data_IF_131104421743
#
_entry.id   IF_131104421743
#
_cell.length_a   1.000
_cell.length_b   1.000
_cell.length_c   1.000
_cell.angle_alpha   90.00
_cell.angle_beta   90.00
_cell.angle_gamma   90.00
#
_symmetry.space_group_name_H-M   'P 1'
#
loop_
_entity.id
_entity.type
_entity.pdbx_description
1 polymer ?
#
# COMPACT_ATOMS: atom_id res chain seq x y z
N UNK A 1 26.18 11.23 42.21
CA UNK A 1 24.55 10.40 42.36
C UNK A 1 23.59 11.99 42.44
N UNK A 2 23.93 12.96 43.42
CA UNK A 2 22.80 13.89 43.22
C UNK A 2 22.95 14.88 42.03
N UNK A 3 23.78 15.05 41.56
CA UNK A 3 23.91 16.13 40.33
C UNK A 3 23.37 15.28 39.17
N UNK A 4 23.47 13.55 38.81
CA UNK A 4 22.80 13.21 37.77
C UNK A 4 21.41 12.82 38.33
N UNK A 5 20.74 13.08 39.64
CA UNK A 5 19.43 13.04 39.72
C UNK A 5 19.02 14.88 39.44
N UNK A 6 19.73 15.66 39.37
CA UNK A 6 19.36 16.87 39.06
C UNK A 6 19.08 17.39 37.64
N UNK A 7 20.27 16.52 36.69
CA UNK A 7 20.05 16.33 35.44
C UNK A 7 19.11 15.59 34.86
N UNK A 8 18.88 14.82 35.21
CA UNK A 8 17.50 13.85 34.83
C UNK A 8 16.43 14.47 34.80
N UNK A 9 16.16 15.02 36.38
CA UNK A 9 14.86 16.10 36.87
C UNK A 9 14.65 17.25 35.97
N UNK A 10 15.73 18.29 35.65
CA UNK A 10 15.58 19.33 34.79
C UNK A 10 15.35 18.88 33.37
N UNK A 11 15.84 17.85 32.91
CA UNK A 11 15.93 17.09 31.65
C UNK A 11 14.02 16.84 31.28
N UNK A 12 13.39 16.02 32.46
CA UNK A 12 11.80 15.66 32.43
C UNK A 12 11.22 16.67 32.34
N UNK A 13 11.47 18.17 32.71
CA UNK A 13 10.74 19.00 33.38
C UNK A 13 11.23 20.26 31.94
N UNK A 14 12.15 19.87 31.42
CA UNK A 14 12.26 20.56 29.81
C UNK A 14 11.47 20.23 28.71
N UNK A 15 11.01 21.66 28.09
CA UNK A 15 9.71 21.82 27.16
C UNK A 15 10.42 21.05 26.02
N UNK A 16 9.98 20.27 24.90
CA UNK A 16 10.99 19.68 23.83
C UNK A 16 11.15 20.50 22.90
N UNK A 17 10.43 21.47 22.83
CA UNK A 17 11.27 22.78 21.85
C UNK A 17 12.53 23.15 22.44
N UNK A 18 12.49 23.56 23.69
CA UNK A 18 14.04 23.78 24.12
C UNK A 18 14.94 22.48 24.26
N UNK A 19 14.62 20.97 24.31
CA UNK A 19 15.40 20.19 23.81
C UNK A 19 15.94 19.92 22.76
N UNK A 20 15.21 20.33 21.80
CA UNK A 20 15.14 20.78 20.09
C UNK A 20 16.49 21.30 20.00
N UNK A 21 16.72 22.69 21.06
CA UNK A 21 17.35 23.61 20.65
C UNK A 21 18.83 23.52 21.46
N UNK A 22 18.99 22.12 22.32
CA UNK A 22 20.25 21.67 22.69
C UNK A 22 20.19 22.87 24.22
N UNK A 23 18.99 23.47 24.90
CA UNK A 23 19.22 23.58 25.89
C UNK A 23 18.04 22.79 27.23
N UNK A 24 18.93 22.44 27.96
CA UNK A 24 18.21 22.29 29.24
C UNK A 24 17.90 23.15 30.09
N UNK A 25 16.40 23.27 30.22
CA UNK A 25 15.80 25.09 30.89
C UNK A 25 15.01 24.53 32.20
N UNK A 26 14.68 23.32 32.08
CA UNK A 26 14.16 22.51 33.48
C UNK A 26 12.35 23.35 33.68
N UNK A 27 11.69 23.28 34.80
CA UNK A 27 11.14 24.28 35.18
C UNK A 27 11.19 25.79 35.34
N UNK A 28 10.95 26.33 34.53
CA UNK A 28 11.25 28.37 34.48
C UNK A 28 10.47 28.34 34.73
N UNK A 29 9.66 29.33 36.09
CA UNK A 29 8.88 30.14 35.84
C UNK A 29 9.14 31.35 36.08
N UNK A 30 9.06 32.32 34.88
CA UNK A 30 9.24 33.93 34.70
C UNK A 30 8.50 34.59 35.66
N UNK A 31 6.84 34.32 35.60
CA UNK A 31 6.38 34.53 36.61
C UNK A 31 6.32 34.84 38.37
N UNK A 32 6.73 33.74 38.75
CA UNK A 32 7.22 33.71 39.87
C UNK A 32 8.41 34.52 40.33
N UNK A 33 9.35 34.68 39.25
CA UNK A 33 10.78 35.14 39.35
C UNK A 33 10.10 37.10 39.51
N UNK A 34 8.99 37.27 38.89
CA UNK A 34 8.76 38.83 38.61
C UNK A 34 8.15 39.32 39.83
N UNK A 35 7.20 37.80 40.35
CA UNK A 35 6.78 38.41 41.31
C UNK A 35 7.31 38.24 43.03
N UNK A 36 8.13 37.77 42.83
CA UNK A 36 9.45 37.30 44.39
C UNK A 36 10.13 38.82 44.49
N UNK A 37 10.19 39.67 43.55
CA UNK A 37 11.13 40.61 43.31
C UNK A 37 10.59 41.64 44.30
N UNK A 38 11.43 42.28 45.32
CA UNK A 38 11.04 43.81 45.82
C UNK A 38 10.82 44.82 45.24
N UNK A 39 10.32 44.75 44.12
CA UNK A 39 9.94 46.00 43.16
C UNK A 39 8.67 46.62 43.26
N UNK A 40 8.34 47.90 43.09
CA UNK A 40 6.83 48.52 42.99
C UNK A 40 6.16 48.00 41.78
N UNK A 41 5.20 47.53 41.82
CA UNK A 41 3.73 46.96 40.87
C UNK A 41 4.13 47.84 39.49
N UNK A 42 3.61 48.65 39.56
CA UNK A 42 3.88 49.06 38.12
C UNK A 42 5.69 49.15 37.28
N UNK A 43 6.87 48.85 37.99
CA UNK A 43 7.86 48.29 37.63
C UNK A 43 7.88 47.46 36.98
N UNK A 44 7.17 45.71 37.74
CA UNK A 44 6.84 44.30 37.53
C UNK A 44 6.08 44.37 36.41
N UNK A 45 4.68 45.38 36.33
CA UNK A 45 3.78 45.68 34.96
C UNK A 45 4.79 45.82 34.16
N UNK A 46 5.37 46.79 34.02
CA UNK A 46 6.45 47.12 32.83
C UNK A 46 7.08 45.87 32.48
N UNK A 47 8.28 44.85 33.43
CA UNK A 47 8.94 44.14 32.90
C UNK A 47 8.22 43.27 32.38
N UNK A 48 6.75 42.74 32.92
CA UNK A 48 6.15 41.42 32.28
C UNK A 48 5.56 41.97 30.79
N UNK A 49 5.50 42.93 30.54
CA UNK A 49 4.97 43.85 29.28
C UNK A 49 6.64 43.38 28.34
N UNK A 50 7.26 43.81 28.76
CA UNK A 50 8.52 43.62 27.63
C UNK A 50 8.50 42.20 27.92
N UNK A 51 8.74 41.53 28.59
CA UNK A 51 9.36 39.89 28.67
C UNK A 51 8.21 38.96 27.84
N UNK A 52 6.80 39.40 28.30
CA UNK A 52 5.83 38.67 27.40
C UNK A 52 5.61 38.88 25.70
N UNK A 53 5.84 40.02 25.21
CA UNK A 53 6.10 40.11 23.58
C UNK A 53 6.72 39.23 23.15
N UNK A 54 5.83 38.99 22.12
CA UNK A 54 6.17 37.99 20.50
C UNK A 54 7.38 37.75 20.41
N UNK A 55 8.01 36.42 20.51
CA UNK A 55 9.47 36.32 19.65
C UNK A 55 10.85 35.72 20.69
N UNK A 56 10.69 36.32 21.81
CA UNK A 56 11.49 35.54 22.56
C UNK A 56 11.57 34.03 23.01
N UNK A 57 12.76 33.97 23.00
CA UNK A 57 12.38 32.05 23.72
C UNK A 57 11.84 32.33 25.65
N UNK A 58 11.87 31.05 25.76
CA UNK A 58 11.58 30.94 27.54
C UNK A 58 12.77 31.37 27.79
N UNK A 59 14.00 30.60 28.08
CA UNK A 59 15.38 31.31 28.47
C UNK A 59 15.55 33.06 28.44
N UNK A 60 15.74 32.75 26.99
CA UNK A 60 15.78 34.67 26.67
C UNK A 60 15.05 35.28 27.87
N UNK A 61 13.61 35.02 28.00
CA UNK A 61 12.41 35.36 28.59
C UNK A 61 12.99 35.96 30.04
N UNK A 62 13.41 35.17 30.27
CA UNK A 62 14.31 34.72 32.14
C UNK A 62 15.17 35.99 31.93
N UNK A 63 16.44 35.38 30.84
CA UNK A 63 17.56 36.37 31.24
C UNK A 63 17.34 37.77 31.37
N UNK A 64 16.61 38.04 30.33
CA UNK A 64 15.39 39.87 30.13
C UNK A 64 14.95 40.23 31.13
N UNK A 65 13.83 39.10 32.09
CA UNK A 65 13.37 39.52 33.35
C UNK A 65 14.35 39.54 34.48
N UNK A 66 15.57 38.94 34.34
CA UNK A 66 16.28 39.11 35.37
C UNK A 66 17.48 40.50 35.47
N UNK A 67 17.56 40.73 33.73
CA UNK A 67 18.50 42.25 33.62
C UNK A 67 17.42 43.18 33.84
N UNK A 68 16.13 43.11 33.66
CA UNK A 68 15.67 44.66 33.48
C UNK A 68 15.39 44.83 35.56
N UNK A 69 14.76 43.18 36.23
CA UNK A 69 14.33 43.17 37.23
C UNK A 69 16.04 44.21 37.93
N UNK A 70 17.22 43.92 37.86
CA UNK A 70 18.70 44.21 38.47
C UNK A 70 18.59 45.95 38.23
N UNK A 71 18.12 46.04 36.73
CA UNK A 71 18.46 47.38 36.20
C UNK A 71 17.45 48.57 37.26
N UNK A 72 15.92 48.03 37.28
CA UNK A 72 15.25 48.86 38.30
C UNK A 72 15.94 48.71 39.50
N UNK A 73 16.37 48.09 40.42
CA UNK A 73 16.86 47.42 41.95
C UNK A 73 17.83 48.42 41.53
N UNK A 74 18.98 48.21 40.75
CA UNK A 74 20.14 49.32 41.05
C UNK A 74 19.96 50.76 40.56
N UNK A 75 18.65 51.03 39.76
CA UNK A 75 18.38 52.45 39.99
C UNK A 75 17.18 52.98 41.01
N UNK A 76 17.06 52.06 41.41
CA UNK A 76 16.26 52.35 42.95
C UNK A 76 17.28 52.73 43.75
N UNK A 77 18.18 51.70 44.03
CA UNK A 77 18.99 51.98 45.22
C UNK A 77 20.16 53.24 44.65
N UNK A 78 20.14 53.23 43.74
CA UNK A 78 21.40 54.56 43.14
C UNK A 78 20.24 56.08 43.76
N UNK A 79 18.85 56.28 44.34
CA UNK A 79 18.07 57.60 44.45
C UNK A 79 17.33 57.82 43.28
N UNK A 80 17.41 57.10 42.27
CA UNK A 80 16.46 57.70 41.10
C UNK A 80 14.70 57.44 41.57
N UNK A 81 14.04 58.10 41.26
CA UNK A 81 12.64 57.89 41.81
C UNK A 81 11.95 56.75 40.43
N UNK A 82 11.14 55.68 40.84
CA UNK A 82 10.66 54.78 39.86
C UNK A 82 9.93 55.63 38.46
N UNK A 83 9.74 56.88 38.57
CA UNK A 83 8.57 57.50 37.35
C UNK A 83 9.92 58.27 36.20
N UNK A 84 11.21 58.24 36.83
CA UNK A 84 12.59 58.73 35.90
C UNK A 84 12.35 57.28 35.28
N UNK A 85 12.86 56.47 36.17
CA UNK A 85 12.92 54.77 35.55
C UNK A 85 12.13 54.43 34.47
N UNK A 86 10.53 54.50 34.39
CA UNK A 86 10.03 54.52 33.77
C UNK A 86 9.98 55.31 32.67
N UNK A 87 10.17 56.38 32.57
CA UNK A 87 10.37 57.40 31.71
C UNK A 87 11.54 57.32 30.94
N UNK A 88 13.19 56.66 31.78
CA UNK A 88 13.87 56.30 30.64
C UNK A 88 13.88 55.62 29.88
N UNK A 89 13.39 54.75 29.96
CA UNK A 89 12.69 53.27 29.08
C UNK A 89 11.95 54.13 27.48
N UNK A 90 11.02 54.90 27.88
CA UNK A 90 10.74 55.51 26.62
C UNK A 90 9.46 54.77 25.95
N UNK A 91 9.19 54.32 24.56
CA UNK A 91 8.11 53.65 23.95
C UNK A 91 8.91 51.93 24.45
N UNK A 92 7.80 51.55 25.60
CA UNK A 92 8.15 49.84 25.42
C UNK A 92 7.76 49.30 24.33
N UNK A 93 7.35 49.44 23.16
CA UNK A 93 7.24 48.73 22.17
C UNK A 93 8.56 48.66 21.32
N UNK A 94 9.18 49.87 21.30
CA UNK A 94 10.70 50.18 20.68
C UNK A 94 11.59 49.50 21.52
N UNK A 95 11.87 49.49 22.52
CA UNK A 95 12.59 48.69 24.01
C UNK A 95 12.60 47.21 23.12
N UNK A 96 11.33 46.73 23.52
CA UNK A 96 10.99 45.12 23.64
C UNK A 96 11.67 44.81 22.00
N UNK A 97 11.09 45.57 20.99
CA UNK A 97 11.75 44.94 19.74
C UNK A 97 13.92 45.33 19.65
N UNK A 98 13.93 46.05 20.34
CA UNK A 98 15.44 46.05 19.98
C UNK A 98 16.35 45.02 21.08
N UNK A 99 15.55 44.62 22.08
CA UNK A 99 15.76 43.48 22.98
C UNK A 99 15.79 42.32 21.93
N UNK A 100 14.60 42.09 21.72
CA UNK A 100 14.20 40.82 20.31
C UNK A 100 15.55 40.95 19.48
N UNK A 101 15.96 42.26 18.94
CA UNK A 101 16.92 42.00 17.94
C UNK A 101 18.41 41.53 18.53
N UNK A 102 18.37 41.94 19.77
CA UNK A 102 19.77 41.78 20.35
C UNK A 102 20.35 40.12 20.55
N UNK A 103 18.73 39.38 21.47
CA UNK A 103 18.60 38.13 21.59
C UNK A 103 19.27 37.33 20.13
N UNK A 104 18.38 37.78 19.06
CA UNK A 104 18.08 37.09 17.93
C UNK A 104 19.31 36.64 17.14
N UNK A 105 20.35 38.18 17.37
CA UNK A 105 22.09 38.16 16.87
C UNK A 105 22.05 36.91 17.43
N UNK A 106 22.35 36.56 18.87
CA UNK A 106 23.00 35.83 19.47
C UNK A 106 22.47 34.45 19.48
N UNK A 107 21.43 33.77 18.66
CA UNK A 107 21.05 32.56 18.64
C UNK A 107 22.25 31.84 17.46
N UNK A 108 22.27 30.76 17.95
CA UNK A 108 23.00 29.64 16.83
C UNK A 108 22.78 30.14 15.53
N UNK A 109 23.77 30.04 14.78
CA UNK A 109 23.15 30.06 13.31
C UNK A 109 22.23 29.05 12.90
N UNK A 110 22.77 27.42 13.28
CA UNK A 110 21.97 26.37 12.64
C UNK A 110 20.52 26.99 13.16
N UNK A 111 19.72 27.33 13.87
CA UNK A 111 18.75 27.83 14.04
C UNK A 111 18.46 28.44 13.21
N UNK A 112 18.99 29.12 12.37
CA UNK A 112 18.38 30.49 10.99
C UNK A 112 18.26 29.64 9.91
N UNK A 113 19.35 28.71 9.96
CA UNK A 113 19.00 27.49 8.62
C UNK A 113 17.63 26.40 8.86
N UNK A 114 17.85 25.85 10.29
CA UNK A 114 16.05 25.46 10.91
C UNK A 114 14.94 26.51 10.13
N UNK A 115 15.28 27.47 11.03
CA UNK A 115 14.04 28.53 10.58
C UNK A 115 13.49 28.77 8.98
N UNK A 116 14.68 28.86 7.94
CA UNK A 116 14.25 29.03 7.04
C UNK A 116 14.13 27.73 6.37
N UNK A 117 14.87 26.33 6.60
CA UNK A 117 14.17 25.64 6.02
C UNK A 117 12.66 24.92 6.62
N UNK A 118 12.20 25.15 7.71
CA UNK A 118 10.68 25.06 8.00
C UNK A 118 10.07 25.75 7.17
N UNK A 119 10.13 27.04 6.87
CA UNK A 119 9.83 28.09 5.96
C UNK A 119 9.63 27.93 4.43
N UNK A 120 10.49 27.27 4.39
CA UNK A 120 10.45 26.85 2.81
C UNK A 120 9.70 25.49 2.56
N UNK A 121 9.46 24.63 3.52
CA UNK A 121 9.16 23.43 3.74
C UNK A 121 7.08 23.81 3.61
N UNK A 122 6.68 24.53 4.48
CA UNK A 122 5.27 25.44 4.80
C UNK A 122 5.23 26.09 3.59
N UNK A 123 6.45 26.99 2.63
CA UNK A 123 5.29 27.28 1.41
C UNK A 123 5.64 26.06 0.29
N UNK A 124 6.27 25.08 0.28
CA UNK A 124 6.19 23.78 -0.31
C UNK A 124 5.49 23.16 -0.13
N UNK A 125 4.32 22.72 1.37
CA UNK A 125 3.26 22.10 1.57
C UNK A 125 1.84 22.84 0.94
N UNK A 126 1.70 24.25 1.33
CA UNK A 126 1.03 25.55 0.85
C UNK A 126 0.80 25.12 -0.78
N UNK A 127 1.69 25.26 -1.52
CA UNK A 127 2.08 24.89 -2.91
C UNK A 127 1.08 23.63 -3.60
N UNK A 128 1.94 22.59 -2.91
CA UNK A 128 1.51 21.31 -3.01
C UNK A 128 -0.22 21.34 -2.70
N UNK A 129 -0.60 22.06 -1.78
CA UNK A 129 -1.78 21.71 -1.06
C UNK A 129 -2.98 22.78 -2.33
N UNK A 130 -2.19 23.84 -3.05
CA UNK A 130 -3.09 24.93 -3.80
C UNK A 130 -3.44 23.87 -5.33
N UNK A 131 -1.62 23.12 -5.61
CA UNK A 131 -1.85 22.78 -6.81
C UNK A 131 -2.77 21.45 -6.64
N UNK A 132 -2.72 20.15 -5.38
CA UNK A 132 -3.66 19.61 -5.37
C UNK A 132 -5.47 19.78 -5.38
N UNK A 133 -5.37 21.21 -4.97
CA UNK A 133 -6.90 21.73 -5.00
C UNK A 133 -6.70 21.91 -6.91
N UNK A 134 -6.10 22.73 -7.13
CA UNK A 134 -6.65 22.70 -8.46
C UNK A 134 -6.70 21.86 -9.37
N UNK A 135 -6.22 20.45 -8.93
CA UNK A 135 -6.57 19.33 -9.61
C UNK A 135 -7.34 18.72 -9.44
N UNK A 136 -7.97 18.68 -8.32
CA UNK A 136 -9.39 17.88 -7.47
C UNK A 136 -10.60 18.91 -7.90
N UNK A 137 -10.34 20.15 -8.20
CA UNK A 137 -11.48 20.89 -8.44
C UNK A 137 -11.95 21.08 -9.96
N UNK A 138 -10.82 19.96 -11.15
CA UNK A 138 -10.97 19.85 -12.29
C UNK A 138 -12.18 18.64 -12.34
N UNK A 139 -12.96 18.40 -13.59
CA UNK A 139 -14.07 17.12 -13.75
C UNK A 139 -13.11 16.75 -14.51
N UNK A 140 -12.78 15.41 -13.91
CA UNK A 140 -12.11 14.58 -14.84
C UNK A 140 -12.41 13.99 -16.31
N UNK A 141 -12.07 14.06 -17.40
CA UNK A 141 -12.24 14.05 -18.93
C UNK A 141 -11.47 12.64 -19.70
N UNK A 142 -11.47 11.89 -19.03
CA UNK A 142 -10.35 10.56 -19.52
C UNK A 142 -10.63 10.39 -21.04
N UNK A 143 -8.94 10.67 -21.53
CA UNK A 143 -9.27 10.50 -22.97
C UNK A 143 -8.77 9.38 -23.89
N UNK A 144 -8.42 8.76 -22.97
CA UNK A 144 -7.85 7.46 -23.30
C UNK A 144 -8.06 6.46 -22.64
N UNK A 145 -8.69 5.39 -23.73
CA UNK A 145 -9.36 4.15 -23.26
C UNK A 145 -8.28 3.17 -22.68
N UNK A 146 -7.98 3.38 -21.93
CA UNK A 146 -6.68 1.54 -21.56
C UNK A 146 -7.11 0.29 -21.83
N UNK A 147 -8.72 0.42 -21.40
CA UNK A 147 -9.17 -1.17 -21.61
C UNK A 147 -8.85 -1.46 -22.65
N UNK A 148 -9.15 -0.72 -24.15
CA UNK A 148 -8.77 -0.84 -24.98
C UNK A 148 -7.20 -0.96 -25.77
N UNK A 149 -6.39 -0.38 -25.04
CA UNK A 149 -5.58 -0.87 -25.29
C UNK A 149 -4.62 -1.90 -24.63
N UNK A 150 -5.55 -2.80 -23.42
CA UNK A 150 -4.73 -3.91 -22.96
C UNK A 150 -5.77 -4.98 -23.15
N UNK A 151 -6.75 -4.60 -24.28
CA UNK A 151 -7.45 -5.26 -24.77
C UNK A 151 -6.62 -5.99 -26.61
N UNK A 152 -6.08 -4.67 -26.80
CA UNK A 152 -5.64 -4.79 -28.22
C UNK A 152 -4.70 -6.27 -28.66
N UNK A 153 -3.79 -6.52 -27.90
CA UNK A 153 -2.98 -8.25 -28.15
C UNK A 153 -4.12 -9.29 -27.92
N UNK A 154 -5.05 -8.95 -26.72
CA UNK A 154 -6.08 -10.31 -27.03
C UNK A 154 -7.31 -10.05 -28.11
N UNK A 155 -7.29 -9.09 -28.82
CA UNK A 155 -8.22 -8.96 -29.60
C UNK A 155 -7.55 -9.38 -31.26
N UNK A 156 -6.33 -9.68 -31.47
CA UNK A 156 -5.02 -9.99 -32.46
C UNK A 156 -5.20 -11.14 -32.50
N UNK A 157 -5.07 -11.73 -31.54
CA UNK A 157 -5.19 -13.12 -31.60
C UNK A 157 -6.63 -14.28 -31.89
N UNK A 158 -6.69 -15.26 -33.13
CA UNK A 158 -7.66 -15.49 -33.37
C UNK A 158 -8.58 -16.24 -32.38
N UNK A 159 -9.88 -16.24 -32.72
CA UNK A 159 -10.84 -16.94 -32.08
C UNK A 159 -10.38 -18.38 -31.70
N UNK A 160 -10.07 -18.87 -32.66
CA UNK A 160 -9.81 -20.03 -32.83
C UNK A 160 -8.42 -20.73 -31.56
N UNK A 161 -7.49 -19.59 -31.35
CA UNK A 161 -6.50 -19.89 -30.52
C UNK A 161 -6.85 -19.31 -29.01
N UNK A 162 -7.99 -19.17 -28.87
CA UNK A 162 -8.10 -18.21 -27.57
C UNK A 162 -9.17 -19.67 -26.51
N UNK A 163 -8.51 -19.37 -25.43
CA UNK A 163 -8.80 -20.92 -24.33
C UNK A 163 -10.16 -20.48 -23.74
N UNK A 164 -10.56 -19.64 -23.54
CA UNK A 164 -11.40 -18.65 -22.72
C UNK A 164 -13.21 -19.21 -23.07
N UNK A 165 -13.64 -19.56 -24.53
CA UNK A 165 -14.45 -20.39 -24.77
C UNK A 165 -14.99 -21.51 -24.26
N UNK A 166 -13.45 -22.33 -23.89
CA UNK A 166 -13.58 -23.64 -23.13
C UNK A 166 -13.74 -24.08 -22.02
N UNK A 167 -12.88 -22.55 -21.05
CA UNK A 167 -12.67 -22.66 -19.63
C UNK A 167 -14.21 -22.37 -19.26
N UNK A 168 -14.99 -21.38 -19.61
CA UNK A 168 -16.42 -21.39 -19.61
C UNK A 168 -17.08 -22.11 -19.85
N UNK A 169 -17.03 -23.10 -20.77
CA UNK A 169 -18.09 -23.71 -21.08
C UNK A 169 -17.38 -25.08 -20.29
N UNK A 170 -16.45 -25.15 -19.39
CA UNK A 170 -16.30 -26.37 -18.80
C UNK A 170 -16.40 -25.81 -16.75
N UNK A 171 -15.90 -24.25 -16.65
CA UNK A 171 -16.92 -24.08 -15.29
C UNK A 171 -18.64 -23.58 -15.49
N UNK A 172 -19.43 -24.19 -16.83
CA UNK A 172 -20.42 -24.30 -16.63
C UNK A 172 -21.19 -25.75 -16.48
N UNK A 173 -20.35 -26.36 -16.93
CA UNK A 173 -20.13 -27.78 -16.47
C UNK A 173 -19.57 -28.46 -15.05
N UNK A 174 -19.11 -27.61 -14.83
CA UNK A 174 -18.62 -28.37 -13.29
C UNK A 174 -19.54 -26.76 -12.03
N UNK A 175 -20.51 -26.15 -12.50
CA UNK A 175 -20.96 -25.10 -10.97
C UNK A 175 -22.00 -25.92 -10.64
N UNK A 176 -22.33 -26.99 -10.32
CA UNK A 176 -22.96 -27.84 -9.47
C UNK A 176 -22.03 -28.47 -8.19
N UNK A 177 -20.74 -28.15 -8.56
CA UNK A 177 -19.45 -28.79 -7.28
C UNK A 177 -20.03 -28.32 -6.07
N UNK A 178 -20.50 -29.17 -5.14
CA UNK A 178 -20.88 -28.66 -3.98
C UNK A 178 -20.40 -29.88 -2.77
N UNK A 179 -19.23 -29.83 -3.00
CA UNK A 179 -18.55 -31.22 -1.66
C UNK A 179 -19.32 -31.29 -0.55
N UNK A 180 -19.39 -32.73 -0.07
CA UNK A 180 -19.80 -32.83 1.29
C UNK A 180 -19.60 -31.91 2.30
N UNK A 181 -20.32 -31.56 3.33
CA UNK A 181 -20.18 -30.81 4.36
C UNK A 181 -18.58 -31.33 5.23
N UNK A 182 -17.88 -30.70 5.37
CA UNK A 182 -16.14 -30.94 5.95
C UNK A 182 -16.42 -29.89 7.31
N UNK A 183 -16.13 -30.33 8.46
CA UNK A 183 -15.63 -29.70 9.74
C UNK A 183 -15.37 -27.98 9.36
N UNK A 184 -15.53 -27.17 9.97
CA UNK A 184 -15.06 -26.27 10.25
C UNK A 184 -14.04 -25.69 10.20
N UNK A 185 -12.75 -26.63 10.29
CA UNK A 185 -11.33 -26.65 10.09
C UNK A 185 -11.23 -26.49 8.88
N UNK A 186 -10.14 -25.58 8.03
CA UNK A 186 -10.18 -25.23 7.08
C UNK A 186 -8.74 -26.53 6.30
N UNK A 187 -7.68 -27.20 7.10
CA UNK A 187 -6.93 -27.95 7.11
C UNK A 187 -7.58 -29.14 7.51
N UNK A 188 -8.71 -30.01 7.69
CA UNK A 188 -9.52 -30.74 7.93
C UNK A 188 -10.13 -31.69 6.44
N UNK A 189 -10.80 -29.96 6.17
CA UNK A 189 -11.63 -29.96 4.90
C UNK A 189 -10.96 -30.34 3.83
N UNK A 190 -9.21 -29.63 3.92
CA UNK A 190 -8.71 -29.97 2.37
C UNK A 190 -7.88 -31.64 2.62
N UNK A 191 -8.32 -32.16 3.92
CA UNK A 191 -7.81 -33.64 4.33
C UNK A 191 -8.86 -34.41 3.79
N UNK A 192 -9.85 -33.98 3.68
CA UNK A 192 -11.08 -34.79 3.70
C UNK A 192 -11.33 -35.32 1.95
N UNK A 193 -11.05 -34.39 1.54
CA UNK A 193 -10.87 -34.41 0.16
C UNK A 193 -10.16 -35.02 -0.58
N UNK A 194 -8.52 -35.12 0.05
CA UNK A 194 -7.25 -35.86 -0.89
C UNK A 194 -8.00 -37.51 -0.36
N UNK A 195 -6.74 -38.09 -1.44
CA UNK A 195 -6.44 -39.56 -1.29
C UNK A 195 -6.32 -40.31 -0.23
N UNK A 196 -6.72 -41.04 0.55
CA UNK A 196 -7.45 -41.55 1.90
C UNK A 196 -8.06 -40.47 2.73
N UNK A 197 -8.56 -39.41 2.44
CA UNK A 197 -9.77 -39.10 3.10
C UNK A 197 -10.86 -38.94 3.17
N UNK A 198 -11.54 -38.73 3.88
CA UNK A 198 -12.94 -39.04 4.11
C UNK A 198 -14.28 -39.34 2.99
N UNK A 199 -13.70 -37.78 2.72
CA UNK A 199 -14.97 -38.12 1.43
C UNK A 199 -13.82 -38.09 0.13
N UNK A 200 -12.67 -38.71 -0.07
CA UNK A 200 -12.37 -39.07 -1.80
C UNK A 200 -13.29 -39.95 -2.37
N UNK A 201 -13.89 -40.58 -1.90
CA UNK A 201 -14.67 -41.66 -2.66
C UNK A 201 -15.91 -40.67 -3.34
N UNK A 202 -15.99 -39.73 -2.72
CA UNK A 202 -17.35 -38.94 -3.44
C UNK A 202 -16.43 -37.96 -4.24
N UNK A 203 -14.94 -37.36 -4.13
CA UNK A 203 -14.63 -36.66 -5.37
C UNK A 203 -14.11 -37.59 -6.36
N UNK A 204 -13.76 -38.54 -6.20
CA UNK A 204 -13.65 -39.70 -7.76
C UNK A 204 -14.92 -39.98 -8.41
N UNK A 205 -15.70 -40.15 -7.90
CA UNK A 205 -16.96 -39.96 -8.54
C UNK A 205 -17.32 -38.77 -9.45
N UNK A 206 -17.10 -37.75 -8.44
CA UNK A 206 -17.65 -36.55 -9.08
C UNK A 206 -16.96 -36.14 -10.31
N UNK A 207 -15.57 -36.40 -10.20
CA UNK A 207 -14.60 -36.31 -11.44
C UNK A 207 -14.86 -37.23 -12.41
N UNK A 208 -15.34 -38.71 -12.31
CA UNK A 208 -15.99 -39.03 -13.41
C UNK A 208 -16.97 -38.89 -13.92
N UNK A 209 -17.69 -38.26 -13.26
CA UNK A 209 -19.02 -37.74 -14.05
C UNK A 209 -18.66 -36.15 -14.85
N UNK A 210 -17.59 -35.71 -14.14
CA UNK A 210 -17.77 -34.97 -14.68
C UNK A 210 -15.95 -34.58 -15.99
N UNK A 211 -15.75 -36.18 -16.02
CA UNK A 211 -14.62 -36.14 -17.29
C UNK A 211 -14.52 -34.96 -18.43
N UNK A 212 -15.38 -35.31 -19.28
CA UNK A 212 -15.78 -34.22 -20.37
C UNK A 212 -15.66 -32.89 -19.65
N UNK A 213 -15.86 -32.49 -18.93
CA UNK A 213 -15.52 -30.55 -18.56
C UNK A 213 -13.80 -30.81 -17.93
N UNK A 214 -13.45 -31.84 -17.44
CA UNK A 214 -11.69 -31.94 -17.30
C UNK A 214 -11.17 -31.69 -18.62
N UNK A 215 -11.68 -32.66 -19.95
CA UNK A 215 -11.27 -32.59 -20.89
C UNK A 215 -11.00 -31.12 -22.12
N UNK A 216 -12.16 -30.56 -21.08
CA UNK A 216 -12.61 -29.48 -22.19
C UNK A 216 -11.28 -28.42 -21.37
N UNK A 217 -11.04 -28.18 -20.37
CA UNK A 217 -9.95 -27.74 -19.76
C UNK A 217 -8.42 -28.34 -19.94
N UNK A 218 -8.27 -29.57 -20.22
CA UNK A 218 -7.00 -29.80 -20.77
C UNK A 218 -7.29 -29.64 -22.43
N UNK A 219 -7.92 -28.98 -22.69
CA UNK A 219 -7.94 -28.45 -24.82
C UNK A 219 -7.71 -27.11 -24.38
N UNK A 220 -8.66 -26.30 -23.55
CA UNK A 220 -8.29 -24.99 -23.22
C UNK A 220 -6.94 -24.50 -22.85
N UNK A 221 -6.16 -25.30 -22.11
CA UNK A 221 -4.91 -24.89 -21.99
C UNK A 221 -3.95 -25.31 -22.13
N UNK A 222 -3.53 -25.99 -23.56
CA UNK A 222 -2.94 -26.75 -24.67
C UNK A 222 -3.61 -24.90 -25.61
N UNK A 223 -4.38 -24.42 -25.16
CA UNK A 223 -4.39 -22.53 -26.67
C UNK A 223 -3.16 -22.17 -26.06
N UNK A 224 -2.47 -20.93 -27.05
CA UNK A 224 -1.65 -20.62 -27.22
C UNK A 224 -1.81 -19.21 -25.45
N UNK A 225 -2.69 -18.73 -25.66
CA UNK A 225 -3.48 -17.77 -24.53
C UNK A 225 -4.92 -17.83 -24.06
N UNK A 226 -5.37 -17.30 -23.00
CA UNK A 226 -6.42 -17.14 -22.29
C UNK A 226 -7.58 -16.86 -23.21
N UNK A 227 -7.15 -15.33 -23.57
CA UNK A 227 -8.27 -14.71 -24.36
C UNK A 227 -9.44 -14.04 -23.95
N UNK A 228 -9.37 -13.85 -22.30
CA UNK A 228 -10.05 -13.47 -21.94
C UNK A 228 -10.77 -11.50 -21.98
N UNK A 229 -11.21 -11.07 -22.39
CA UNK A 229 -11.40 -9.53 -22.76
C UNK A 229 -11.84 -9.22 -21.65
N UNK A 230 -11.77 -7.78 -21.36
CA UNK A 230 -11.85 -7.08 -20.32
C UNK A 230 -13.24 -5.95 -20.64
N UNK A 231 -13.94 -5.36 -19.64
CA UNK A 231 -14.75 -4.23 -19.91
C UNK A 231 -16.17 -4.59 -20.18
N UNK A 232 -17.06 -3.68 -20.63
CA UNK A 232 -18.50 -3.97 -20.59
C UNK A 232 -18.96 -4.84 -21.80
N UNK A 233 -18.17 -5.09 -22.70
CA UNK A 233 -18.54 -5.62 -23.59
C UNK A 233 -17.70 -7.07 -24.19
N UNK A 234 -16.71 -7.11 -23.31
CA UNK A 234 -16.17 -8.21 -22.67
C UNK A 234 -16.90 -9.43 -21.97
N UNK A 235 -15.90 -10.36 -21.85
CA UNK A 235 -16.32 -11.92 -21.52
C UNK A 235 -16.22 -11.15 -19.96
N UNK A 236 -16.10 -10.44 -19.29
CA UNK A 236 -16.30 -10.19 -17.80
C UNK A 236 -18.05 -9.94 -17.74
N UNK A 237 -18.91 -10.05 -18.84
CA UNK A 237 -20.25 -9.95 -18.92
C UNK A 237 -20.66 -10.77 -19.48
N UNK A 238 -20.95 -11.75 -18.29
CA UNK A 238 -21.29 -13.27 -18.96
C UNK A 238 -22.42 -13.65 -17.74
N UNK A 239 -23.92 -13.21 -18.18
CA UNK A 239 -24.94 -13.57 -17.60
C UNK A 239 -25.19 -15.14 -17.37
N UNK A 240 -24.92 -16.33 -18.46
CA UNK A 240 -25.19 -17.26 -18.60
C UNK A 240 -23.94 -17.97 -16.92
N UNK A 241 -22.83 -17.35 -16.37
CA UNK A 241 -21.97 -17.01 -15.54
C UNK A 241 -22.84 -16.62 -13.93
N UNK A 242 -23.48 -15.69 -14.41
CA UNK A 242 -24.05 -14.56 -13.20
C UNK A 242 -23.13 -13.62 -12.82
N UNK A 243 -22.53 -13.45 -14.10
CA UNK A 243 -21.36 -11.95 -14.35
C UNK A 243 -22.22 -10.75 -14.99
N UNK A 244 -22.22 -9.65 -14.09
CA UNK A 244 -22.73 -8.39 -14.47
C UNK A 244 -21.45 -7.82 -14.70
N UNK A 245 -21.12 -6.49 -15.46
CA UNK A 245 -20.59 -5.65 -15.49
C UNK A 245 -21.05 -4.41 -14.20
N UNK A 246 -20.35 -4.47 -13.22
CA UNK A 246 -20.92 -3.38 -12.31
C UNK A 246 -20.17 -1.80 -12.52
N UNK A 247 -19.54 -1.76 -13.42
CA UNK A 247 -19.04 -0.15 -13.61
C UNK A 247 -20.11 0.23 -14.92
N UNK A 248 -19.55 1.43 -15.13
CA UNK A 248 -20.56 2.37 -16.05
C UNK A 248 -20.17 1.57 -17.62
N UNK A 249 -21.34 1.50 -18.18
CA UNK A 249 -21.39 1.34 -19.70
C UNK A 249 -20.55 2.00 -20.89
N UNK A 250 -20.60 3.40 -20.32
CA UNK A 250 -19.07 4.49 -21.16
C UNK A 250 -17.72 3.69 -20.89
N UNK A 251 -17.11 2.84 -21.72
CA UNK A 251 -15.85 2.62 -21.38
C UNK A 251 -14.59 3.69 -20.83
N UNK A 252 -15.05 5.14 -21.45
CA UNK A 252 -14.04 5.91 -20.72
C UNK A 252 -14.10 6.68 -19.44
N UNK A 253 -15.25 5.85 -18.81
CA UNK A 253 -15.08 5.79 -17.37
C UNK A 253 -15.19 4.67 -16.46
N UNK A 254 -14.35 4.03 -17.19
CA UNK A 254 -14.72 2.59 -16.58
C UNK A 254 -12.80 2.67 -15.98
N UNK A 255 -12.78 2.59 -15.07
CA UNK A 255 -11.12 2.18 -14.09
C UNK A 255 -10.70 1.28 -14.10
N UNK A 256 -9.49 0.96 -14.98
CA UNK A 256 -8.64 -0.49 -15.53
C UNK A 256 -8.36 -0.92 -13.95
N UNK A 257 -7.76 -0.04 -12.76
CA UNK A 257 -8.04 -0.51 -11.28
C UNK A 257 -8.80 -0.94 -10.95
N UNK A 258 -10.31 -0.76 -11.11
CA UNK A 258 -11.46 -1.58 -10.17
C UNK A 258 -11.80 -2.41 -11.31
N UNK A 259 -11.21 -2.82 -12.38
CA UNK A 259 -11.40 -4.29 -12.82
C UNK A 259 -11.96 -5.23 -12.50
N UNK A 260 -12.93 -5.42 -11.61
CA UNK A 260 -13.23 -7.26 -11.43
C UNK A 260 -12.74 -7.94 -12.24
N UNK A 261 -11.63 -9.36 -11.29
CA UNK A 261 -11.74 -10.26 -12.76
C UNK A 261 -12.68 -11.48 -12.04
N UNK A 262 -13.61 -11.86 -12.52
CA UNK A 262 -14.35 -12.90 -12.01
C UNK A 262 -13.90 -14.22 -12.54
N UNK A 263 -13.30 -13.91 -13.35
CA UNK A 263 -12.54 -15.88 -14.47
C UNK A 263 -11.65 -15.90 -12.95
N UNK A 264 -11.14 -15.56 -12.03
CA UNK A 264 -9.73 -16.01 -11.61
C UNK A 264 -10.65 -17.00 -10.69
N UNK A 265 -11.23 -16.73 -9.71
CA UNK A 265 -12.18 -17.96 -8.82
C UNK A 265 -12.59 -19.13 -9.33
N UNK A 266 -13.31 -18.93 -10.42
CA UNK A 266 -13.34 -20.12 -11.04
C UNK A 266 -12.39 -21.43 -11.86
N UNK A 267 -11.56 -20.13 -12.45
CA UNK A 267 -9.98 -20.81 -12.94
C UNK A 267 -9.62 -21.60 -11.55
N UNK A 268 -9.17 -20.69 -10.23
CA UNK A 268 -8.37 -21.97 -9.43
C UNK A 268 -9.45 -23.00 -8.66
N UNK A 269 -10.60 -22.93 -8.71
CA UNK A 269 -11.44 -23.88 -8.66
C UNK A 269 -11.40 -25.43 -9.91
N UNK A 270 -11.25 -25.15 -11.32
CA UNK A 270 -10.79 -26.33 -12.23
C UNK A 270 -9.19 -26.60 -12.23
N UNK A 271 -8.49 -25.24 -11.63
CA UNK A 271 -7.20 -26.14 -11.49
C UNK A 271 -6.77 -27.07 -10.24
N UNK A 272 -8.09 -26.92 -9.17
CA UNK A 272 -8.07 -28.31 -8.02
C UNK A 272 -8.52 -28.59 -8.12
N UNK A 273 -9.66 -28.71 -9.43
CA UNK A 273 -9.78 -30.49 -10.27
C UNK A 273 -9.54 -31.16 -10.87
N UNK A 274 -8.18 -30.45 -11.47
CA UNK A 274 -7.29 -31.26 -12.55
C UNK A 274 -6.02 -31.41 -10.96
N UNK A 275 -6.02 -31.07 -9.88
CA UNK A 275 -4.85 -31.65 -9.38
C UNK A 275 -5.68 -32.68 -8.67
N UNK A 276 -6.71 -32.28 -8.41
CA UNK A 276 -7.70 -33.93 -7.94
C UNK A 276 -7.92 -35.32 -8.94
N UNK A 277 -7.75 -34.84 -9.68
CA UNK A 277 -7.72 -35.81 -11.19
C UNK A 277 -6.39 -36.11 -11.32
N UNK A 278 -5.02 -35.75 -10.69
CA UNK A 278 -3.76 -35.97 -11.53
C UNK A 278 -3.94 -36.80 -9.90
N UNK A 279 -3.93 -36.54 -9.01
CA UNK A 279 -4.10 -37.75 -7.94
C UNK A 279 -4.81 -38.79 -8.00
N UNK A 280 -6.24 -39.19 -8.97
CA UNK A 280 -6.30 -40.03 -8.88
C UNK A 280 -5.57 -41.21 -9.76
N UNK A 281 -5.49 -40.38 -10.96
CA UNK A 281 -4.57 -40.59 -11.77
C UNK A 281 -3.27 -41.30 -11.48
N UNK A 282 -2.74 -41.00 -10.82
CA UNK A 282 -1.30 -41.73 -9.80
C UNK A 282 -1.82 -42.61 -9.31
N UNK A 283 -3.10 -42.57 -8.33
CA UNK A 283 -3.43 -44.15 -7.66
C UNK A 283 -4.15 -45.14 -8.97
N UNK A 284 -4.12 -45.03 -9.92
CA UNK A 284 -4.79 -46.02 -10.91
C UNK A 284 -3.61 -46.37 -11.76
N UNK A 285 -2.50 -45.49 -11.90
CA UNK A 285 -1.75 -46.08 -12.70
C UNK A 285 -1.90 -45.23 -13.97
N UNK A 286 -2.40 -44.18 -14.10
CA UNK A 286 -3.16 -43.78 -15.83
C UNK A 286 -2.40 -42.84 -16.05
N UNK A 287 -0.90 -43.20 -16.43
CA UNK A 287 0.43 -42.00 -16.98
C UNK A 287 -0.54 -40.99 -17.77
N UNK A 288 -0.95 -41.53 -19.13
CA UNK A 288 -1.58 -40.85 -19.94
C UNK A 288 -2.22 -38.87 -19.33
N UNK A 289 -3.41 -39.37 -18.58
CA UNK A 289 -4.58 -38.81 -18.37
C UNK A 289 -3.51 -37.67 -17.51
N UNK A 290 -3.34 -38.24 -16.26
CA UNK A 290 -2.06 -37.70 -15.51
C UNK A 290 -0.80 -36.58 -15.90
N UNK A 291 -0.15 -37.17 -16.98
CA UNK A 291 0.49 -36.04 -17.91
C UNK A 291 -0.28 -34.90 -18.77
N UNK A 292 -1.68 -35.20 -18.97
CA UNK A 292 -2.32 -34.38 -19.40
C UNK A 292 -2.85 -32.83 -18.59
N UNK A 293 -3.26 -33.63 -16.78
CA UNK A 293 -3.59 -32.55 -15.78
C UNK A 293 -2.39 -32.00 -15.54
N UNK A 294 -1.38 -32.40 -15.50
CA UNK A 294 0.11 -31.55 -15.20
C UNK A 294 0.61 -30.35 -16.20
N UNK A 295 0.25 -30.76 -17.58
CA UNK A 295 0.43 -29.89 -18.87
C UNK A 295 -0.69 -29.03 -18.40
N UNK A 296 -2.11 -29.44 -18.31
CA UNK A 296 -2.81 -28.42 -18.35
C UNK A 296 -3.11 -26.89 -17.52
N UNK A 297 -2.16 -27.82 -16.30
CA UNK A 297 -1.92 -26.82 -14.91
C UNK A 297 -1.15 -26.02 -15.06
N UNK A 298 0.30 -26.08 -15.83
CA UNK A 298 1.43 -25.12 -16.06
C UNK A 298 0.82 -24.52 -17.04
N UNK A 299 0.03 -25.04 -18.56
CA UNK A 299 -0.50 -24.07 -19.61
C UNK A 299 -1.47 -23.05 -18.87
N UNK A 300 -2.36 -23.39 -17.57
CA UNK A 300 -3.43 -22.47 -17.34
C UNK A 300 -2.33 -21.35 -16.61
N UNK A 301 -1.52 -21.86 -15.88
CA UNK A 301 -0.37 -20.39 -14.93
C UNK A 301 0.11 -19.61 -16.10
N UNK A 302 0.23 -20.11 -17.06
CA UNK A 302 1.28 -19.70 -18.59
C UNK A 302 0.32 -18.83 -19.03
N UNK A 303 -0.97 -18.53 -19.34
CA UNK A 303 -2.03 -18.00 -19.78
C UNK A 303 -2.55 -16.71 -19.15
N UNK A 304 -2.78 -17.39 -17.64
CA UNK A 304 -2.94 -16.73 -16.59
C UNK A 304 -1.93 -15.01 -16.06
N UNK A 305 -0.73 -15.46 -16.37
CA UNK A 305 0.57 -15.05 -16.24
C UNK A 305 0.77 -13.83 -17.40
N UNK A 306 0.23 -14.19 -18.20
CA UNK A 306 0.30 -13.28 -19.69
C UNK A 306 -0.61 -12.23 -19.50
N UNK A 307 -1.63 -12.06 -18.65
CA UNK A 307 -2.70 -11.20 -18.50
C UNK A 307 -2.75 -10.46 -17.86
N UNK A 308 -3.10 -10.29 -16.22
CA UNK A 308 -3.14 -9.15 -15.79
C UNK A 308 -2.49 -8.98 -14.53
N UNK A 309 -1.71 -8.10 -13.64
CA UNK A 309 -1.01 -8.10 -12.66
C UNK A 309 -1.70 -9.38 -11.58
N UNK A 310 -2.89 -8.94 -11.24
CA UNK A 310 -3.61 -9.69 -10.44
C UNK A 310 -3.96 -11.17 -10.38
N UNK A 311 -4.10 -11.89 -11.82
CA UNK A 311 -3.76 -13.10 -12.65
C UNK A 311 -2.86 -13.82 -12.16
N UNK A 312 -1.72 -13.27 -12.09
CA UNK A 312 -0.11 -13.63 -11.70
C UNK A 312 -0.03 -14.46 -10.50
N UNK A 313 -0.63 -14.02 -9.87
CA UNK A 313 -1.24 -14.52 -8.21
C UNK A 313 -1.97 -15.79 -8.21
N UNK A 314 -2.61 -15.65 -9.10
CA UNK A 314 -3.33 -17.12 -9.38
C UNK A 314 -2.41 -18.06 -10.26
N UNK A 315 -1.70 -17.65 -11.24
CA UNK A 315 -0.62 -18.34 -11.85
C UNK A 315 0.07 -19.07 -10.83
N UNK A 316 0.82 -17.98 -10.12
CA UNK A 316 1.91 -18.62 -9.05
C UNK A 316 1.21 -20.15 -8.14
N UNK A 317 -0.34 -19.76 -7.84
CA UNK A 317 -1.11 -20.49 -7.24
C UNK A 317 -0.55 -21.72 -8.46
N UNK A 318 -1.10 -22.06 -9.61
CA UNK A 318 -1.35 -23.15 -10.09
C UNK A 318 -0.29 -23.85 -10.27
N UNK A 319 1.27 -23.14 -10.56
CA UNK A 319 2.30 -23.41 -10.79
C UNK A 319 2.52 -24.05 -9.72
N UNK A 320 2.79 -23.74 -8.34
CA UNK A 320 3.09 -24.64 -7.09
C UNK A 320 2.39 -25.72 -6.57
N UNK A 321 1.10 -25.86 -7.36
CA UNK A 321 0.02 -26.94 -7.03
C UNK A 321 0.56 -27.94 -8.26
N UNK A 322 1.19 -27.42 -9.46
CA UNK A 322 1.37 -28.42 -10.66
C UNK A 322 3.07 -29.17 -10.09
N UNK A 323 3.94 -28.32 -9.51
CA UNK A 323 5.21 -28.33 -9.08
C UNK A 323 4.72 -29.27 -8.09
N UNK A 324 4.09 -29.39 -7.08
CA UNK A 324 3.55 -30.10 -5.43
C UNK A 324 3.10 -31.61 -6.39
N UNK A 325 2.54 -31.39 -7.27
CA UNK A 325 2.06 -32.91 -7.40
C UNK A 325 3.02 -34.09 -8.53
N UNK A 326 3.73 -33.34 -9.38
CA UNK A 326 5.08 -33.53 -9.62
C UNK A 326 5.93 -33.71 -9.05
N UNK A 327 6.36 -33.40 -7.97
CA UNK A 327 7.03 -33.89 -7.05
C UNK A 327 6.57 -34.89 -6.24
N UNK A 328 5.37 -34.91 -6.05
CA UNK A 328 4.65 -36.20 -5.23
C UNK A 328 4.70 -37.38 -6.20
N UNK A 329 4.59 -37.14 -7.46
CA UNK A 329 4.60 -38.30 -8.46
C UNK A 329 6.11 -38.90 -8.65
N UNK A 330 6.77 -38.31 -8.82
CA UNK A 330 8.08 -38.36 -8.82
C UNK A 330 8.08 -39.14 -7.00
N UNK A 331 8.08 -39.08 -5.88
CA UNK A 331 8.60 -39.78 -4.75
C UNK A 331 7.59 -40.87 -4.67
N UNK A 332 6.36 -41.22 -4.64
CA UNK A 332 5.31 -42.23 -4.67
C UNK A 332 5.72 -43.23 -5.45
N UNK A 333 5.80 -42.85 -6.60
CA UNK A 333 5.69 -43.51 -7.98
C UNK A 333 6.54 -43.23 -9.24
N UNK A 334 8.43 -42.68 -8.72
CA UNK A 334 8.79 -42.98 -9.68
C UNK A 334 8.63 -43.05 -10.88
N UNK A 335 8.51 -44.71 -11.53
CA UNK A 335 8.26 -45.25 -12.45
C UNK A 335 7.25 -44.75 -13.44
N UNK A 336 6.28 -43.80 -12.93
CA UNK A 336 4.80 -44.11 -13.79
C UNK A 336 5.26 -42.71 -15.05
N UNK A 337 6.31 -41.81 -14.51
CA UNK A 337 6.77 -41.30 -15.51
C UNK A 337 7.56 -41.36 -16.19
N UNK A 338 8.12 -41.43 -17.55
CA UNK A 338 8.98 -41.45 -18.60
C UNK A 338 10.09 -40.64 -18.70
N UNK A 339 11.14 -40.77 -19.34
CA UNK A 339 12.15 -39.80 -19.24
C UNK A 339 11.63 -38.15 -20.51
N UNK A 340 10.99 -38.89 -21.47
CA UNK A 340 10.47 -37.68 -22.29
C UNK A 340 9.13 -36.91 -21.27
N UNK A 341 8.33 -37.46 -20.46
CA UNK A 341 7.41 -36.45 -19.69
C UNK A 341 7.90 -35.65 -19.00
N UNK A 342 9.24 -36.28 -18.52
CA UNK A 342 10.22 -35.33 -17.62
C UNK A 342 10.77 -34.38 -18.24
N UNK A 343 11.26 -34.07 -19.33
CA UNK A 343 11.76 -33.29 -20.78
C UNK A 343 10.62 -32.51 -20.95
N UNK A 344 9.19 -32.61 -21.31
CA UNK A 344 8.52 -31.87 -21.57
C UNK A 344 8.14 -30.85 -20.56
N UNK A 345 7.72 -31.14 -18.85
CA UNK A 345 7.51 -31.04 -18.09
C UNK A 345 8.88 -29.96 -17.37
N UNK A 346 9.62 -30.20 -17.84
CA UNK A 346 11.24 -29.49 -17.76
C UNK A 346 11.04 -28.31 -18.48
N UNK A 347 10.97 -28.27 -19.90
CA UNK A 347 10.48 -27.52 -21.05
C UNK A 347 9.51 -26.52 -20.56
N UNK A 348 8.39 -27.09 -20.11
CA UNK A 348 7.70 -25.89 -19.90
C UNK A 348 7.61 -25.45 -18.80
N UNK A 349 8.41 -25.83 -17.38
CA UNK A 349 8.99 -24.75 -16.15
C UNK A 349 9.69 -24.01 -16.38
N UNK A 350 10.94 -24.46 -17.76
CA UNK A 350 11.82 -23.33 -18.16
C UNK A 350 11.31 -21.80 -18.50
N UNK A 351 9.92 -22.30 -19.16
CA UNK A 351 9.36 -20.68 -20.07
C UNK A 351 8.99 -20.22 -18.26
N UNK A 352 9.49 -20.49 -17.15
CA UNK A 352 9.03 -19.34 -16.19
C UNK A 352 10.26 -18.60 -15.02
N UNK A 353 11.41 -19.51 -16.07
CA UNK A 353 12.63 -19.06 -15.38
C UNK A 353 13.36 -17.78 -15.46
N UNK A 354 12.37 -16.99 -16.60
CA UNK A 354 12.68 -15.54 -17.02
C UNK A 354 11.82 -14.62 -15.97
N UNK A 355 12.10 -14.45 -14.82
CA UNK A 355 12.30 -13.38 -13.49
C UNK A 355 11.52 -12.26 -14.47
N UNK A 356 12.36 -11.71 -15.17
CA UNK A 356 11.38 -10.07 -15.86
C UNK A 356 10.05 -10.31 -16.32
N UNK A 357 9.37 -11.36 -15.94
CA UNK A 357 8.26 -11.90 -16.71
C UNK A 357 7.12 -12.21 -15.85
N UNK A 358 7.37 -12.16 -14.65
CA UNK A 358 6.98 -12.74 -13.42
C UNK A 358 5.56 -11.57 -12.60
N UNK A 359 5.87 -10.53 -13.05
CA UNK A 359 5.19 -9.60 -13.08
C UNK A 359 4.80 -8.35 -14.54
N UNK A 360 3.79 -8.62 -15.11
CA UNK A 360 3.29 -7.70 -15.82
C UNK A 360 3.61 -5.82 -15.40
N UNK A 361 4.68 -5.77 -15.40
CA UNK A 361 4.61 -4.04 -15.05
C UNK A 361 3.41 -2.43 -15.96
N UNK A 362 3.75 -4.00 -17.00
CA UNK A 362 2.92 -3.01 -18.01
C UNK A 362 1.64 -2.99 -17.39
N UNK A 363 0.47 -3.59 -17.31
CA UNK A 363 -0.59 -3.32 -17.30
C UNK A 363 -0.40 -2.58 -15.61
N UNK A 364 0.50 -2.86 -14.79
CA UNK A 364 0.19 -2.14 -13.66
C UNK A 364 0.79 -0.13 -13.62
N UNK A 365 1.15 -0.44 -14.81
CA UNK A 365 1.93 1.00 -15.41
C UNK A 365 0.63 2.10 -15.97
N UNK A 366 -0.35 0.92 -17.11
CA UNK A 366 -1.59 1.19 -17.58
C UNK A 366 -2.35 1.65 -16.37
N UNK A 367 -2.83 1.22 -15.24
CA UNK A 367 -3.56 0.74 -14.74
C UNK A 367 -2.96 2.47 -13.86
N UNK A 368 -1.96 3.04 -13.57
CA UNK A 368 -1.82 4.05 -12.91
C UNK A 368 -1.73 5.21 -13.66
N UNK A 369 -1.55 5.25 -15.05
CA UNK A 369 -1.90 6.26 -16.08
C UNK A 369 -3.46 6.79 -16.10
N UNK A 370 -3.90 5.18 -15.83
CA UNK A 370 -5.84 5.26 -15.99
C UNK A 370 -5.79 6.37 -14.63
N UNK A 371 -5.62 5.74 -13.90
CA UNK A 371 -6.13 6.26 -12.36
C UNK A 371 -5.81 7.68 -12.34
N UNK A 372 -4.47 8.41 -13.22
CA UNK A 372 -4.09 9.64 -12.42
C UNK A 372 -5.14 10.15 -13.80
N UNK A 373 -5.31 9.74 -14.49
CA UNK A 373 -5.77 10.51 -16.22
C UNK A 373 -7.81 10.49 -15.65
N UNK A 374 -8.29 9.68 -14.32
CA UNK A 374 -9.52 9.60 -13.38
C UNK A 374 -9.62 10.79 -12.35
N UNK A 375 -8.30 10.84 -12.15
CA UNK A 375 -8.59 11.90 -10.69
C UNK A 375 -8.45 13.05 -11.16
N UNK A 376 -7.20 13.42 -12.35
CA UNK A 376 -6.25 14.38 -12.45
C UNK A 376 -6.82 15.05 -13.95
N UNK A 377 -7.52 14.85 -14.99
CA UNK A 377 -7.33 15.03 -15.87
C UNK A 377 -8.82 16.60 -16.04
N UNK A 378 -8.14 17.42 -16.44
CA UNK A 378 -9.40 18.60 -16.57
C UNK A 378 -9.93 18.79 -17.69
N UNK A 379 -11.41 18.98 -17.93
CA UNK A 379 -11.92 18.96 -19.12
C UNK A 379 -12.06 20.42 -19.23
N UNK A 380 -11.08 20.51 -20.76
CA UNK A 380 -11.34 21.80 -21.88
C UNK A 380 -12.76 22.58 -21.50
#
# INVERSE_FOLDING_TARGET
>A
MSEVLGLLRKFHHTPWRDLLRGRLSGRLDVESRINTADLPEPAKSLIRQIVYQRGLWRMERIEVADELLAHFADGLESGATLQQLIDSFGDQRVVAKLIRRAKSRNRPWAWRVVAVVVRLLEVVIVLHMLLAAYFLSGKPSPNVDYIAIVNRPILQIPPEQRAWPLYRQAILATADYQPPEVDDNPIESDRALKPGGKNWPWVVHWLDQHAAALQLVRQAAAKPALGFVLGPNGSQNDPALGWEFQQSSDPARVELRRLLLPHLDPMRILASHLVADAQRCRQQNDRATLMGDLSALLGMAEQLRAQAGPSAVVAGFMQVKAMGEIQATLTEKPQLLEDSDLRDLAHQLSRWGDAATIYPMEFQRLAFYDTLQHAYTQSD
#
